data_IF_942825693312
#
_entry.id   IF_942825693312
#
_cell.length_a   1.000
_cell.length_b   1.000
_cell.length_c   1.000
_cell.angle_alpha   90.00
_cell.angle_beta   90.00
_cell.angle_gamma   90.00
#
_symmetry.space_group_name_H-M   'P 1'
#
loop_
_entity.id
_entity.type
_entity.pdbx_description
1 polymer ?
#
# COMPACT_ATOMS: atom_id res chain seq x y z
N UNK A 1 6.64 -11.71 19.01
CA UNK A 1 6.32 -10.32 19.00
C UNK A 1 4.90 -9.58 17.99
N UNK A 2 4.03 -9.09 18.13
CA UNK A 2 3.43 -8.53 17.14
C UNK A 2 3.43 -7.64 15.83
N UNK A 3 3.30 -8.64 14.71
CA UNK A 3 3.04 -7.99 13.41
C UNK A 3 2.85 -6.85 13.11
N UNK A 4 4.14 -6.46 11.93
CA UNK A 4 4.04 -5.04 11.48
C UNK A 4 3.13 -4.91 10.17
N UNK A 5 1.78 -4.14 9.93
CA UNK A 5 1.76 -4.48 8.42
C UNK A 5 2.17 -2.74 8.14
N UNK A 6 2.79 -2.66 6.78
CA UNK A 6 3.12 -1.27 6.78
C UNK A 6 2.20 -0.51 5.27
N UNK A 7 1.27 0.27 5.20
CA UNK A 7 0.48 0.37 3.86
C UNK A 7 1.06 1.52 3.26
N UNK A 8 1.46 1.65 2.20
CA UNK A 8 1.96 2.36 1.24
C UNK A 8 1.33 2.89 0.32
N UNK A 9 0.85 4.19 0.51
CA UNK A 9 0.01 4.61 -0.86
C UNK A 9 0.11 5.47 -1.63
N UNK A 10 -0.40 5.61 -2.72
CA UNK A 10 0.16 7.28 -3.68
C UNK A 10 -0.15 7.06 -5.08
N UNK A 11 -0.14 7.98 -6.23
CA UNK A 11 -0.18 7.78 -7.57
C UNK A 11 0.50 6.97 -7.97
N UNK A 12 0.34 6.37 -9.36
CA UNK A 12 0.85 5.75 -10.40
C UNK A 12 2.23 6.81 -10.68
N UNK A 13 3.54 6.27 -10.40
CA UNK A 13 4.52 6.55 -10.91
C UNK A 13 5.15 7.51 -9.24
N UNK A 14 4.87 7.77 -8.37
CA UNK A 14 5.23 8.38 -7.23
C UNK A 14 6.55 7.47 -6.79
N UNK A 15 6.70 6.40 -7.12
CA UNK A 15 7.53 5.27 -6.91
C UNK A 15 7.44 4.49 -5.41
N UNK A 16 6.16 3.80 -5.31
CA UNK A 16 5.69 3.34 -4.38
C UNK A 16 6.39 2.03 -4.07
N UNK A 17 6.68 1.24 -5.26
CA UNK A 17 7.00 -0.29 -5.58
C UNK A 17 9.12 0.19 -4.93
N UNK A 18 9.03 0.87 -5.66
CA UNK A 18 10.88 1.60 -4.88
C UNK A 18 11.47 1.46 -3.55
N UNK A 19 10.54 2.51 -2.80
CA UNK A 19 10.58 2.52 -1.82
C UNK A 19 10.41 1.24 -0.81
N UNK A 20 9.16 0.36 -1.17
CA UNK A 20 8.77 -1.08 -0.43
C UNK A 20 10.04 -1.96 -0.60
N UNK A 21 10.49 -1.74 -2.17
CA UNK A 21 12.33 -2.51 -2.00
C UNK A 21 12.99 -2.05 -1.37
N UNK A 22 13.24 -0.84 -1.38
CA UNK A 22 14.40 -0.23 -0.52
C UNK A 22 14.25 -0.35 1.06
N UNK A 23 12.48 -0.56 1.32
CA UNK A 23 12.86 -0.66 2.88
C UNK A 23 12.61 -2.60 2.77
N UNK A 24 12.05 -3.08 2.48
CA UNK A 24 12.34 -4.48 2.34
C UNK A 24 14.02 -5.14 2.37
N UNK A 25 14.73 -4.79 1.65
CA UNK A 25 16.31 -4.40 2.03
C UNK A 25 17.11 -4.71 2.99
N UNK A 26 16.38 -3.75 3.81
CA UNK A 26 16.88 -3.04 5.48
C UNK A 26 16.28 -3.66 6.53
N UNK A 27 15.33 -4.44 6.13
CA UNK A 27 14.24 -5.04 7.37
C UNK A 27 14.52 -6.44 7.50
N UNK A 28 14.91 -6.90 8.60
CA UNK A 28 15.30 -8.40 8.64
C UNK A 28 13.74 -9.01 8.68
N UNK A 29 13.36 -10.26 8.17
CA UNK A 29 11.85 -10.61 8.05
C UNK A 29 10.93 -10.44 7.68
N UNK A 30 11.59 -9.37 6.49
CA UNK A 30 9.96 -9.08 5.78
C UNK A 30 9.92 -9.23 4.71
N UNK A 31 8.04 -9.17 4.41
CA UNK A 31 7.66 -9.80 3.05
C UNK A 31 6.99 -8.49 2.43
N UNK A 32 7.43 -8.42 0.72
CA UNK A 32 6.60 -7.22 0.06
C UNK A 32 5.88 -7.55 -0.38
N UNK A 33 4.10 -7.17 -0.72
CA UNK A 33 3.01 -7.05 -1.42
C UNK A 33 2.75 -5.89 -2.15
N UNK A 34 3.11 -6.16 -4.05
CA UNK A 34 2.69 -5.08 -4.39
C UNK A 34 1.22 -5.38 -5.07
N UNK A 35 0.39 -4.58 -4.49
CA UNK A 35 -1.03 -4.80 -5.08
C UNK A 35 -1.23 -4.94 -6.63
N UNK A 36 -0.92 -4.60 -7.40
CA UNK A 36 -0.75 -5.47 -8.95
C UNK A 36 -0.23 -6.01 -9.47
N UNK A 37 0.63 -6.71 -8.30
CA UNK A 37 0.48 -8.70 -8.72
C UNK A 37 -0.84 -9.33 -8.02
N UNK A 38 -1.70 -8.50 -7.80
CA UNK A 38 -2.86 -9.06 -7.65
C UNK A 38 -3.54 -9.16 -8.26
N UNK A 39 -3.43 -8.45 -9.68
CA UNK A 39 -4.42 -7.96 -10.69
C UNK A 39 -3.85 -7.85 -12.29
N UNK A 40 -3.09 -8.54 -12.67
CA UNK A 40 -2.19 -8.61 -13.51
C UNK A 40 -3.22 -9.59 -14.73
N UNK A 41 -3.45 -8.54 -15.87
CA UNK A 41 -4.34 -9.32 -16.82
C UNK A 41 -4.06 -8.68 -18.34
N UNK A 42 -4.30 -9.04 -19.04
CA UNK A 42 -4.32 -8.71 -20.58
C UNK A 42 -5.47 -9.44 -21.44
N UNK A 43 -6.53 -8.88 -21.55
CA UNK A 43 -6.81 -7.12 -21.74
C UNK A 43 -7.08 -7.18 -20.18
N UNK A 44 -6.91 -5.83 -19.54
CA UNK A 44 -7.19 -5.29 -18.36
C UNK A 44 -8.34 -4.68 -18.61
N UNK A 45 -9.16 -5.23 -17.54
CA UNK A 45 -10.57 -5.30 -17.29
C UNK A 45 -11.40 -5.03 -16.05
N UNK A 46 -11.51 -3.42 -16.40
CA UNK A 46 -11.81 -3.05 -14.93
C UNK A 46 -13.37 -2.84 -14.63
N UNK A 47 -14.18 -3.57 -13.77
CA UNK A 47 -15.87 -3.47 -13.50
C UNK A 47 -15.26 -3.75 -12.18
N UNK A 48 -16.61 -3.79 -11.21
CA UNK A 48 -16.91 -3.88 -10.17
C UNK A 48 -16.44 -5.35 -9.72
N UNK A 49 -16.90 -6.34 -10.57
CA UNK A 49 -16.42 -7.74 -10.04
C UNK A 49 -14.90 -7.97 -10.22
N UNK A 50 -14.24 -7.75 -10.90
CA UNK A 50 -12.76 -7.89 -10.84
C UNK A 50 -11.86 -6.52 -9.85
N UNK A 51 -12.65 -5.88 -9.66
CA UNK A 51 -12.10 -4.87 -8.43
C UNK A 51 -11.89 -5.53 -6.91
N UNK A 52 -13.73 -6.35 -7.05
CA UNK A 52 -14.01 -7.06 -5.73
C UNK A 52 -12.84 -8.50 -5.67
N UNK A 53 -12.74 -9.27 -6.96
CA UNK A 53 -11.65 -9.88 -7.37
C UNK A 53 -10.29 -9.77 -6.73
N UNK A 54 -9.36 -8.70 -6.87
CA UNK A 54 -8.52 -7.92 -6.91
C UNK A 54 -8.25 -7.78 -4.99
N UNK A 55 -9.61 -6.87 -4.37
CA UNK A 55 -9.15 -6.80 -3.44
C UNK A 55 -9.46 -8.09 -2.26
N UNK A 56 -10.12 -9.27 -2.97
CA UNK A 56 -10.21 -10.63 -2.44
C UNK A 56 -8.61 -11.24 -2.34
N UNK A 57 -7.67 -11.44 -3.51
CA UNK A 57 -6.92 -11.93 -3.74
C UNK A 57 -5.87 -11.22 -2.59
N UNK A 58 -5.62 -9.94 -2.93
CA UNK A 58 -4.84 -8.75 -1.84
C UNK A 58 -5.35 -9.72 0.08
N UNK A 59 -6.43 -9.59 0.28
CA UNK A 59 -6.70 -9.87 1.61
C UNK A 59 -5.99 -11.52 1.63
N UNK A 60 -6.31 -12.37 0.63
CA UNK A 60 -5.57 -13.65 0.77
C UNK A 60 -4.16 -13.48 1.37
N UNK A 61 -3.62 -12.85 0.35
CA UNK A 61 -2.11 -13.30 0.30
C UNK A 61 -1.60 -12.28 1.77
N UNK A 62 -2.57 -11.10 2.31
CA UNK A 62 -2.07 -9.86 3.56
C UNK A 62 -2.30 -11.38 4.50
N UNK A 63 -3.16 -12.20 4.70
CA UNK A 63 -3.89 -13.11 5.40
C UNK A 63 -2.56 -14.00 6.07
N UNK A 64 -2.43 -14.93 4.57
CA UNK A 64 -0.81 -16.00 4.59
C UNK A 64 0.14 -14.99 5.13
N UNK A 65 0.96 -13.68 4.89
CA UNK A 65 1.59 -13.59 5.00
C UNK A 65 1.76 -13.32 7.02
N UNK A 66 0.49 -12.73 7.27
CA UNK A 66 0.18 -12.09 8.63
C UNK A 66 0.16 -13.38 9.40
N UNK A 67 -0.14 -14.69 8.92
CA UNK A 67 -0.20 -16.08 9.43
C UNK A 67 1.21 -16.75 9.18
N UNK A 68 1.77 -16.53 8.90
CA UNK A 68 3.61 -17.24 8.87
C UNK A 68 4.45 -16.08 9.77
N UNK A 69 4.63 -17.35 10.44
CA UNK A 69 5.61 -17.32 11.37
C UNK A 69 7.77 -16.45 11.15
N UNK A 70 7.28 -16.90 9.79
CA UNK A 70 8.59 -16.44 9.08
C UNK A 70 8.98 -14.80 9.28
N UNK A 71 7.72 -13.99 9.24
CA UNK A 71 7.87 -12.56 8.75
C UNK A 71 7.50 -11.78 9.75
N UNK A 72 7.73 -10.78 9.94
CA UNK A 72 7.66 -10.00 11.38
C UNK A 72 6.78 -8.71 10.78
N UNK A 73 7.82 -8.33 9.71
CA UNK A 73 7.20 -6.90 9.09
C UNK A 73 6.25 -7.28 7.31
N UNK A 74 5.16 -6.71 7.70
CA UNK A 74 4.36 -7.04 6.52
C UNK A 74 4.62 -5.94 5.55
N UNK A 75 5.14 -5.47 4.06
CA UNK A 75 4.78 -4.31 3.68
C UNK A 75 3.90 -4.69 2.38
N UNK A 76 3.03 -3.70 2.20
CA UNK A 76 1.96 -3.11 1.24
C UNK A 76 1.55 -2.22 0.58
N UNK A 77 1.97 -2.20 -0.90
CA UNK A 77 1.74 -0.84 -1.43
C UNK A 77 0.58 -0.87 -2.67
N UNK A 78 0.00 -0.04 -2.85
CA UNK A 78 -0.95 0.00 -3.19
C UNK A 78 -1.61 1.66 -4.05
N UNK A 79 -2.68 1.73 -4.99
CA UNK A 79 -3.28 2.75 -4.98
C UNK A 79 -4.45 3.07 -4.30
N UNK A 80 -3.81 3.65 -3.03
CA UNK A 80 -5.10 4.09 -1.85
C UNK A 80 -6.00 5.41 -2.22
N UNK A 81 -6.11 5.89 -3.55
CA UNK A 81 -7.07 6.89 -4.03
C UNK A 81 -8.58 7.57 -3.80
N UNK A 82 -8.79 6.52 -3.23
CA UNK A 82 -10.33 5.98 -2.99
C UNK A 82 -10.42 6.14 -1.02
N UNK A 83 -10.70 6.40 -0.60
CA UNK A 83 -11.01 6.71 1.00
C UNK A 83 -11.38 5.26 1.63
N UNK A 84 -12.29 4.38 0.47
CA UNK A 84 -12.68 3.11 0.99
C UNK A 84 -11.88 1.91 1.11
N UNK A 85 -11.25 2.05 0.35
CA UNK A 85 -9.86 1.26 -0.68
C UNK A 85 -9.30 -0.20 0.03
N UNK A 86 -8.72 0.80 1.03
CA UNK A 86 -7.88 0.56 2.26
C UNK A 86 -8.57 -0.08 3.48
N UNK A 87 -10.03 0.55 4.11
CA UNK A 87 -10.45 -0.03 5.06
C UNK A 87 -11.18 -1.58 4.51
N UNK A 88 -11.50 -0.96 3.00
CA UNK A 88 -12.23 -2.41 2.82
C UNK A 88 -11.27 -3.60 2.53
N UNK A 89 -10.10 -3.58 2.45
CA UNK A 89 -8.86 -4.99 2.52
C UNK A 89 -8.83 -4.77 4.14
N UNK A 90 -8.67 -3.92 4.85
CA UNK A 90 -8.23 -4.20 6.60
C UNK A 90 -8.84 -5.31 7.26
N UNK A 91 -10.75 -4.78 7.00
CA UNK A 91 -11.86 -5.26 7.36
C UNK A 91 -11.66 -6.84 6.95
N UNK A 92 -10.88 -7.33 5.96
CA UNK A 92 -10.67 -8.92 6.00
C UNK A 92 -9.97 -9.92 6.24
N UNK A 93 -9.14 -8.83 7.83
CA UNK A 93 -7.61 -9.34 8.00
C UNK A 93 -7.92 -10.16 9.37
N UNK A 94 -7.48 -11.19 9.38
CA UNK A 94 -8.16 -12.02 10.20
C UNK A 94 -7.11 -12.07 11.82
N UNK A 95 -5.95 -11.59 11.55
CA UNK A 95 -4.71 -11.68 12.22
C UNK A 95 -4.80 -10.53 12.69
N UNK A 96 -3.87 -10.42 14.38
CA UNK A 96 -3.66 -9.09 15.00
C UNK A 96 -2.26 -8.99 14.35
N UNK A 97 -2.36 -7.28 14.02
CA UNK A 97 -0.83 -6.66 13.90
C UNK A 97 -1.38 -5.10 14.01
N UNK A 98 -0.04 -4.46 14.25
CA UNK A 98 0.03 -2.92 14.28
C UNK A 98 0.03 -2.83 13.12
N UNK A 99 -0.53 -1.88 12.50
CA UNK A 99 -0.79 -0.63 11.29
C UNK A 99 -0.62 0.07 11.36
N UNK A 100 0.86 0.36 10.20
CA UNK A 100 1.23 1.96 9.86
C UNK A 100 0.61 2.22 8.36
N UNK A 101 0.92 3.49 8.30
CA UNK A 101 0.03 3.88 6.61
C UNK A 101 0.67 5.17 6.06
N UNK A 102 1.16 4.97 5.24
CA UNK A 102 1.96 5.98 4.48
C UNK A 102 1.38 6.64 3.35
N UNK A 103 1.41 8.09 2.53
CA UNK A 103 1.28 8.28 1.41
C UNK A 103 2.30 8.94 0.92
N UNK A 104 2.90 8.50 -0.42
CA UNK A 104 4.05 9.32 -1.06
C UNK A 104 3.64 10.05 -2.24
N UNK A 105 4.08 11.01 -1.98
CA UNK A 105 3.58 12.50 -2.79
C UNK A 105 4.37 13.22 -3.43
N UNK A 106 4.55 13.71 -4.49
CA UNK A 106 5.72 14.68 -5.47
C UNK A 106 5.09 15.77 -6.09
N UNK A 107 5.76 16.80 -6.12
CA UNK A 107 5.14 17.84 -7.26
C UNK A 107 4.63 17.57 -8.45
N UNK A 108 3.30 17.84 -8.75
CA UNK A 108 2.55 17.44 -10.09
C UNK A 108 3.43 17.18 -11.49
N UNK A 109 4.49 18.29 -10.92
CA UNK A 109 5.35 18.34 -12.38
C UNK A 109 6.42 17.34 -12.34
N UNK A 110 7.25 17.15 -11.19
CA UNK A 110 8.14 15.42 -10.94
C UNK A 110 7.37 14.19 -11.57
N UNK A 111 6.29 14.42 -10.87
CA UNK A 111 5.04 13.40 -11.48
C UNK A 111 4.63 13.22 -12.88
N UNK A 112 4.81 14.06 -13.48
CA UNK A 112 4.70 13.68 -14.96
C UNK A 112 5.51 13.60 -15.18
N UNK A 113 6.53 14.56 -15.26
CA UNK A 113 8.49 14.13 -15.58
C UNK A 113 8.61 13.08 -15.77
N UNK A 114 8.30 11.97 -14.68
CA UNK A 114 8.27 10.50 -14.12
C UNK A 114 7.57 9.90 -15.16
N UNK A 115 6.55 10.07 -15.76
CA UNK A 115 5.12 9.13 -16.16
C UNK A 115 5.47 9.46 -17.83
N UNK A 116 5.86 10.28 -18.04
CA UNK A 116 6.68 10.52 -19.79
C UNK A 116 7.67 10.12 -19.70
N UNK A 117 8.83 9.72 -19.16
CA UNK A 117 9.75 9.17 -19.03
C UNK A 117 9.46 7.44 -19.29
N UNK A 118 8.57 7.33 -18.48
CA UNK A 118 7.63 5.82 -18.72
C UNK A 118 6.92 5.59 -20.14
N UNK A 119 6.20 6.71 -20.33
CA UNK A 119 5.73 6.26 -21.65
C UNK A 119 6.53 6.56 -22.58
N UNK A 120 7.95 7.24 -22.95
CA UNK A 120 8.65 7.23 -23.42
C UNK A 120 9.79 5.91 -24.17
N UNK A 121 9.40 5.01 -22.84
CA UNK A 121 10.19 4.22 -22.86
C UNK A 121 9.02 2.76 -23.39
N UNK A 122 7.95 3.08 -23.62
CA UNK A 122 6.65 1.76 -23.84
C UNK A 122 6.35 1.34 -23.33
N UNK A 123 6.59 1.63 -21.78
CA UNK A 123 6.20 0.71 -20.42
C UNK A 123 4.80 1.24 -19.79
N UNK A 124 4.45 2.13 -20.21
CA UNK A 124 2.79 3.13 -20.01
C UNK A 124 2.32 3.43 -21.30
N UNK A 125 0.99 3.42 -21.20
CA UNK A 125 0.22 4.56 -22.12
C UNK A 125 -0.25 5.73 -21.44
N UNK A 126 0.12 7.22 -22.69
CA UNK A 126 -0.35 8.57 -22.13
C UNK A 126 -1.09 8.86 -21.23
N UNK A 127 -2.19 8.00 -21.23
CA UNK A 127 -3.67 8.60 -20.15
C UNK A 127 -3.23 8.30 -18.94
N UNK A 128 -1.85 7.38 -18.70
CA UNK A 128 -1.73 7.23 -17.37
C UNK A 128 -1.17 8.76 -16.24
N UNK A 129 -1.08 9.42 -17.30
CA UNK A 129 -0.68 10.91 -16.98
C UNK A 129 -1.68 11.64 -16.22
N UNK A 130 -2.77 12.25 -17.09
CA UNK A 130 -3.94 12.11 -16.31
C UNK A 130 -4.54 11.42 -15.13
N UNK A 131 -4.42 10.32 -14.89
CA UNK A 131 -5.02 9.61 -14.20
C UNK A 131 -4.34 9.32 -12.80
N UNK A 132 -3.14 9.65 -12.82
CA UNK A 132 -2.31 10.05 -11.82
C UNK A 132 -2.30 11.32 -11.03
N UNK A 133 -2.32 12.60 -11.80
CA UNK A 133 -2.53 13.74 -11.81
C UNK A 133 -3.73 13.91 -10.51
N UNK A 134 -4.83 13.42 -11.16
CA UNK A 134 -6.36 13.72 -10.60
C UNK A 134 -6.10 12.53 -9.37
N UNK A 135 -5.29 11.19 -9.12
CA UNK A 135 -5.26 10.31 -7.98
C UNK A 135 -4.33 11.23 -7.17
N UNK A 136 -3.18 11.96 -7.37
CA UNK A 136 -2.88 12.36 -6.87
C UNK A 136 -3.70 13.52 -6.03
N UNK A 137 -3.90 14.70 -6.56
CA UNK A 137 -5.20 15.42 -5.66
C UNK A 137 -6.06 14.82 -5.29
N UNK A 138 -6.63 13.78 -4.85
CA UNK A 138 -7.69 13.06 -4.15
C UNK A 138 -6.81 12.48 -2.72
N UNK A 139 -5.34 12.44 -2.61
CA UNK A 139 -5.07 11.95 -1.30
C UNK A 139 -5.23 12.89 -0.17
N UNK A 140 -5.47 11.94 0.83
CA UNK A 140 -6.27 12.91 2.13
C UNK A 140 -4.78 13.44 3.16
N UNK A 141 -4.37 14.87 3.34
CA UNK A 141 -3.55 15.23 3.86
C UNK A 141 -3.12 14.74 5.02
N UNK A 142 -3.98 13.92 5.83
CA UNK A 142 -3.42 13.29 6.69
C UNK A 142 -2.74 11.83 6.75
N UNK A 143 -2.45 11.39 5.73
CA UNK A 143 -1.90 10.25 5.39
C UNK A 143 -0.43 10.73 4.47
N UNK A 144 -0.36 11.93 4.31
CA UNK A 144 0.83 12.67 3.81
C UNK A 144 2.67 12.07 4.57
N UNK A 145 3.22 11.40 4.01
CA UNK A 145 4.89 11.82 4.12
C UNK A 145 4.90 11.94 2.92
N UNK A 146 5.59 13.09 3.18
CA UNK A 146 6.41 13.45 2.07
C UNK A 146 7.43 12.66 1.59
N UNK A 147 7.29 12.41 0.25
CA UNK A 147 8.68 11.38 -0.13
C UNK A 147 9.47 12.06 -1.26
N UNK A 148 10.77 12.88 -0.70
CA UNK A 148 11.46 13.13 -1.50
C UNK A 148 12.48 12.46 -2.17
N UNK A 149 11.94 11.74 -2.72
CA UNK A 149 13.38 10.73 -4.00
C UNK A 149 14.04 11.59 -4.60
N UNK A 150 15.23 11.86 -4.62
CA UNK A 150 16.01 12.62 -5.77
C UNK A 150 15.82 12.08 -7.26
N UNK A 151 15.68 13.43 -8.40
CA UNK A 151 15.34 12.95 -9.92
C UNK A 151 16.64 11.81 -9.93
N UNK A 152 17.39 11.64 -9.24
CA UNK A 152 18.47 10.70 -9.76
C UNK A 152 18.83 9.38 -8.86
N UNK A 153 18.18 8.65 -8.64
CA UNK A 153 17.96 7.17 -8.01
C UNK A 153 19.77 7.16 -7.48
N UNK A 154 20.01 7.22 -5.75
CA UNK A 154 21.09 6.98 -5.26
C UNK A 154 21.36 5.72 -6.02
N UNK A 155 22.73 5.36 -6.34
CA UNK A 155 23.53 4.25 -6.52
C UNK A 155 23.66 3.64 -5.44
N UNK A 156 23.93 2.16 -5.51
CA UNK A 156 23.56 1.42 -4.28
C UNK A 156 24.72 1.78 -3.22
N UNK A 157 24.58 2.09 -2.05
CA UNK A 157 25.69 2.80 -1.18
C UNK A 157 25.69 4.30 -0.34
N UNK A 158 24.69 4.80 -0.61
CA UNK A 158 24.28 5.46 0.81
C UNK A 158 23.18 5.74 1.29
N UNK A 159 23.60 5.58 2.58
CA UNK A 159 22.59 5.35 3.94
C UNK A 159 21.70 6.94 3.89
N UNK A 160 20.12 6.60 3.90
CA UNK A 160 19.65 7.89 4.22
C UNK A 160 19.47 7.51 5.85
N UNK A 161 19.57 9.37 6.46
CA UNK A 161 20.03 9.25 7.61
C UNK A 161 18.31 8.67 8.48
N UNK A 162 18.52 8.56 9.41
CA UNK A 162 17.22 7.88 10.55
C UNK A 162 16.12 9.25 11.14
N UNK A 163 15.54 10.32 10.05
CA UNK A 163 15.09 11.18 10.63
C UNK A 163 13.60 11.04 9.58
N UNK A 164 12.58 10.87 10.27
CA UNK A 164 11.00 11.59 9.92
C UNK A 164 10.44 10.41 9.76
N UNK A 165 10.16 9.02 10.46
CA UNK A 165 8.96 8.55 11.15
C UNK A 165 8.15 9.17 11.58
N UNK A 166 7.31 10.35 11.48
CA UNK A 166 6.23 10.29 12.42
C UNK A 166 5.32 9.29 12.88
N UNK A 167 5.46 8.92 14.10
CA UNK A 167 4.56 7.97 14.81
C UNK A 167 3.24 8.16 14.95
N UNK A 168 2.16 7.44 14.12
CA UNK A 168 1.06 7.60 14.62
C UNK A 168 0.77 6.27 14.50
N UNK A 169 0.67 5.32 15.49
CA UNK A 169 0.11 3.62 15.57
C UNK A 169 -0.57 3.94 15.61
N UNK A 170 -2.08 3.26 15.38
CA UNK A 170 -3.26 2.82 15.91
C UNK A 170 -3.40 1.14 16.27
N UNK A 171 -3.16 1.08 17.37
CA UNK A 171 -3.58 -0.48 17.50
C UNK A 171 -4.85 -0.68 17.49
N UNK A 172 -5.52 -1.19 16.35
CA UNK A 172 -6.90 -1.97 16.07
C UNK A 172 -6.95 -3.54 16.75
N UNK A 173 -7.67 -3.36 18.10
CA UNK A 173 -8.01 -4.23 18.85
C UNK A 173 -9.53 -4.34 18.92
N UNK A 174 -9.55 -6.10 17.74
CA UNK A 174 -11.02 -6.53 17.60
C UNK A 174 -11.72 -6.62 19.02
N UNK A 175 -12.56 -5.89 19.58
CA UNK A 175 -13.40 -6.22 20.06
C UNK A 175 -14.37 -7.30 19.63
N UNK A 176 -14.57 -8.44 20.13
CA UNK A 176 -15.81 -9.60 19.80
C UNK A 176 -15.95 -10.01 20.87
N UNK A 177 -17.02 -9.74 21.31
CA UNK A 177 -18.11 -10.44 22.36
C UNK A 177 -19.42 -9.51 22.11
N UNK A 178 -19.73 -10.24 21.17
CA UNK A 178 -21.48 -10.44 20.69
C UNK A 178 -21.96 -11.56 21.54
N UNK A 179 -21.50 -11.44 23.30
CA UNK A 179 -22.73 -12.80 23.48
C UNK A 179 -24.22 -13.06 23.09
N UNK A 180 -24.37 -13.86 22.61
CA UNK A 180 -26.16 -14.12 22.33
C UNK A 180 -26.48 -15.09 23.31
N UNK A 181 -26.82 -13.90 23.96
CA UNK A 181 -27.77 -14.26 25.07
C UNK A 181 -29.07 -15.18 24.48
N UNK A 182 -29.14 -16.34 24.68
CA UNK A 182 -30.30 -17.43 24.18
C UNK A 182 -31.42 -17.48 25.66
N UNK A 183 -31.71 -16.62 25.68
CA UNK A 183 -32.77 -16.86 26.79
C UNK A 183 -33.68 -18.07 26.41
N UNK A 184 -33.92 -19.21 27.24
CA UNK A 184 -34.38 -19.96 27.66
C UNK A 184 -35.69 -19.39 28.15
N UNK A 185 -36.99 -19.82 27.52
CA UNK A 185 -38.19 -20.08 28.15
C UNK A 185 -38.94 -20.66 27.42
N UNK A 186 -39.48 -21.73 28.51
CA UNK A 186 -40.56 -22.30 28.86
C UNK A 186 -41.32 -22.90 27.94
#
# INVERSE_FOLDING_TARGET
MQKQLICIGGPMGVGKTTVCRQMQARLDHCVFLDGDWCWDAHPFINTPETRAMAVDNIRHLLNGFLGCTAYETVLFCWVFHQADILPAILSGLERAYRLYTLSLVCPATTLAERLWGDVGKGLRQPDVIERSLKSAALIPGSWVAPCWIPAAAPRPGRRCGPGMLRRRGQSIKKSGNIEKSLGRGR
#
